data_IF_204889876055
#
_entry.id   IF_204889876055
#
_cell.length_a   1.000
_cell.length_b   1.000
_cell.length_c   1.000
_cell.angle_alpha   90.00
_cell.angle_beta   90.00
_cell.angle_gamma   90.00
#
_symmetry.space_group_name_H-M   'P 1'
#
loop_
_entity.id
_entity.type
_entity.pdbx_description
1 polymer ?
#
# COMPACT_ATOMS: atom_id res chain seq x y z
N UNK A 1 24.25 -57.41 -22.75
CA UNK A 1 24.24 -56.47 -21.63
C UNK A 1 23.62 -54.81 -22.29
N UNK A 2 22.72 -54.83 -22.73
CA UNK A 2 21.58 -53.89 -21.58
C UNK A 2 21.40 -52.28 -21.70
N UNK A 3 20.76 -51.92 -22.73
CA UNK A 3 20.45 -50.29 -22.89
C UNK A 3 19.35 -49.86 -22.01
N UNK A 4 19.58 -49.09 -21.03
CA UNK A 4 18.82 -48.10 -20.77
C UNK A 4 18.97 -46.90 -20.67
N UNK A 5 18.31 -45.74 -21.12
CA UNK A 5 17.37 -45.29 -21.04
C UNK A 5 16.97 -44.75 -19.77
N UNK A 6 17.25 -42.99 -20.33
CA UNK A 6 16.16 -42.26 -19.57
C UNK A 6 16.02 -42.33 -17.76
N UNK A 7 16.13 -41.44 -17.41
CA UNK A 7 14.63 -40.22 -16.52
C UNK A 7 15.57 -38.83 -16.28
N UNK A 8 14.42 -37.85 -16.29
CA UNK A 8 14.56 -37.05 -16.82
C UNK A 8 15.66 -36.23 -15.16
N UNK A 9 15.69 -35.09 -15.49
CA UNK A 9 16.32 -33.79 -14.42
C UNK A 9 15.32 -33.60 -13.87
N UNK A 10 14.71 -33.52 -12.74
CA UNK A 10 13.62 -33.07 -12.29
C UNK A 10 13.47 -31.50 -12.38
N UNK A 11 12.81 -30.82 -13.12
CA UNK A 11 13.15 -29.32 -12.85
C UNK A 11 12.44 -29.16 -11.70
N UNK A 12 12.78 -28.38 -10.62
CA UNK A 12 12.87 -28.10 -9.21
C UNK A 12 11.10 -26.95 -9.52
N UNK A 13 9.99 -27.39 -10.00
CA UNK A 13 9.37 -26.36 -10.09
C UNK A 13 9.59 -25.99 -8.11
N UNK A 14 10.18 -24.55 -8.31
CA UNK A 14 9.80 -23.54 -7.24
C UNK A 14 8.69 -23.38 -7.04
N UNK A 15 7.46 -23.95 -5.57
CA UNK A 15 5.94 -23.18 -5.85
C UNK A 15 7.00 -21.73 -5.08
N UNK A 16 7.09 -21.12 -5.77
CA UNK A 16 7.12 -19.88 -5.39
C UNK A 16 5.60 -19.02 -4.87
N UNK A 17 5.52 -19.60 -3.51
CA UNK A 17 4.93 -19.49 -2.41
C UNK A 17 5.77 -18.60 -1.77
N UNK A 18 5.52 -17.08 -2.01
CA UNK A 18 5.63 -15.91 -1.49
C UNK A 18 4.94 -15.75 -0.58
N UNK A 19 4.82 -16.07 0.65
CA UNK A 19 4.02 -15.67 1.74
C UNK A 19 3.42 -14.92 1.87
N UNK A 20 2.32 -14.57 1.59
CA UNK A 20 1.22 -13.42 1.70
C UNK A 20 0.70 -14.14 3.22
N UNK A 21 2.05 -13.92 4.12
CA UNK A 21 2.00 -13.31 5.26
C UNK A 21 2.24 -12.08 5.88
N UNK A 22 1.18 -11.79 5.45
CA UNK A 22 0.44 -11.03 6.89
C UNK A 22 -1.48 -10.66 5.88
N UNK A 23 -2.37 -11.26 5.32
CA UNK A 23 -3.68 -11.03 5.63
C UNK A 23 -4.31 -12.08 6.64
N UNK A 24 -3.86 -11.88 7.58
CA UNK A 24 -4.48 -12.30 8.82
C UNK A 24 -5.74 -11.39 9.39
N UNK A 25 -6.59 -11.50 8.74
CA UNK A 25 -8.24 -11.02 9.30
C UNK A 25 -8.82 -11.41 9.89
N UNK A 26 -7.96 -12.17 11.30
CA UNK A 26 -8.81 -13.12 11.72
C UNK A 26 -8.12 -13.30 13.88
N UNK A 27 -8.10 -11.96 13.91
CA UNK A 27 -8.17 -11.67 15.69
C UNK A 27 -8.13 -10.05 15.82
N UNK A 28 -9.79 -9.75 15.90
CA UNK A 28 -10.15 -9.16 16.25
C UNK A 28 -10.26 -9.51 17.78
N UNK A 29 -9.19 -8.95 18.87
CA UNK A 29 -9.37 -9.24 20.30
C UNK A 29 -10.28 -7.64 20.05
N UNK A 30 -11.35 -7.91 20.68
CA UNK A 30 -12.41 -6.92 21.22
C UNK A 30 -12.64 -6.93 22.86
N UNK A 31 -11.20 -6.77 23.34
CA UNK A 31 -10.71 -6.89 24.67
C UNK A 31 -10.89 -5.38 24.93
N UNK A 32 -10.49 -3.92 24.37
CA UNK A 32 -10.11 -3.06 24.93
C UNK A 32 -11.49 -1.63 23.68
N UNK A 33 -12.49 -2.01 24.38
CA UNK A 33 -13.76 -1.26 23.64
C UNK A 33 -14.59 -0.63 24.78
N UNK A 34 -13.82 -0.15 25.83
CA UNK A 34 -14.88 0.26 26.80
C UNK A 34 -15.36 1.98 26.42
N UNK A 35 -14.37 2.73 26.07
CA UNK A 35 -15.21 3.91 25.31
C UNK A 35 -14.96 4.28 24.01
N UNK A 36 -16.18 4.97 23.31
CA UNK A 36 -16.71 5.09 22.04
C UNK A 36 -15.41 6.02 21.26
N UNK A 37 -14.52 6.65 21.96
CA UNK A 37 -13.08 7.39 21.23
C UNK A 37 -12.29 6.85 20.78
N UNK A 38 -11.45 6.02 21.98
CA UNK A 38 -10.82 5.12 21.13
C UNK A 38 -10.74 4.30 20.21
N UNK A 39 -12.70 4.08 19.79
CA UNK A 39 -12.93 3.07 18.69
C UNK A 39 -12.80 3.98 17.52
N UNK A 40 -12.99 5.41 17.51
CA UNK A 40 -12.79 6.25 16.22
C UNK A 40 -11.30 6.31 16.05
N UNK A 41 -10.57 6.69 17.07
CA UNK A 41 -8.99 6.78 17.09
C UNK A 41 -8.73 5.53 16.31
N UNK A 42 -8.79 4.48 16.66
CA UNK A 42 -8.55 3.11 15.73
C UNK A 42 -8.93 2.77 14.49
N UNK A 43 -10.34 3.16 14.29
CA UNK A 43 -10.67 3.51 12.83
C UNK A 43 -10.34 4.61 12.12
N UNK A 44 -10.01 5.58 12.40
CA UNK A 44 -9.11 6.83 11.73
C UNK A 44 -7.65 6.51 11.55
N UNK A 45 -6.76 5.79 12.06
CA UNK A 45 -6.10 4.95 12.05
C UNK A 45 -5.74 3.65 10.90
N UNK A 46 -6.64 3.12 10.99
CA UNK A 46 -6.48 2.04 10.09
C UNK A 46 -7.47 2.63 8.69
N UNK A 47 -7.98 3.71 8.76
CA UNK A 47 -8.66 4.37 7.25
C UNK A 47 -7.10 4.95 6.72
N UNK A 48 -6.14 5.77 7.45
CA UNK A 48 -4.77 6.63 6.88
C UNK A 48 -4.41 4.82 6.94
N UNK A 49 -4.11 4.32 7.06
CA UNK A 49 -3.08 3.04 7.12
C UNK A 49 -3.69 2.15 5.47
N UNK A 50 -4.68 2.19 5.27
CA UNK A 50 -5.26 1.54 3.90
C UNK A 50 -5.04 2.45 2.78
N UNK A 51 -5.60 3.89 3.07
CA UNK A 51 -4.95 4.90 1.84
C UNK A 51 -3.59 5.17 1.60
N UNK A 52 -3.01 4.62 2.31
CA UNK A 52 -1.45 4.83 2.65
C UNK A 52 -1.06 3.13 1.85
N UNK A 53 -1.31 2.58 2.04
CA UNK A 53 -0.76 1.51 1.13
C UNK A 53 -1.90 1.40 -0.42
N UNK A 54 -2.85 2.14 -0.71
CA UNK A 54 -3.41 2.25 -2.16
C UNK A 54 -2.11 2.83 -2.62
N UNK A 55 -2.11 4.49 -1.86
CA UNK A 55 -0.71 5.02 -2.67
C UNK A 55 0.29 4.21 -3.28
N UNK A 56 0.98 3.90 -2.08
CA UNK A 56 2.22 2.58 -2.54
C UNK A 56 2.25 1.82 -3.37
N UNK A 57 0.98 1.16 -4.05
CA UNK A 57 0.54 0.64 -5.16
C UNK A 57 0.47 1.09 -6.11
N UNK A 58 -0.13 2.08 -6.10
CA UNK A 58 -0.07 3.23 -7.39
C UNK A 58 1.01 3.66 -7.61
N UNK A 59 2.06 4.00 -6.74
CA UNK A 59 3.56 4.38 -7.02
C UNK A 59 4.32 3.47 -7.83
N UNK A 60 4.31 2.06 -7.37
CA UNK A 60 5.01 0.82 -7.90
C UNK A 60 4.48 0.93 -9.43
N UNK A 61 2.85 1.31 -9.62
CA UNK A 61 2.64 0.82 -11.11
C UNK A 61 3.13 1.60 -11.91
N UNK A 62 3.35 3.25 -11.49
CA UNK A 62 3.81 4.21 -12.18
C UNK A 62 5.27 3.81 -12.78
N UNK A 63 6.01 2.71 -11.59
CA UNK A 63 7.01 2.76 -11.91
C UNK A 63 7.60 1.25 -12.70
N UNK A 64 6.42 0.78 -13.06
CA UNK A 64 6.48 0.18 -14.00
C UNK A 64 6.26 0.16 -15.25
N UNK A 65 5.15 0.85 -15.49
CA UNK A 65 5.08 1.53 -16.72
C UNK A 65 5.82 3.03 -17.24
N UNK A 66 6.33 3.45 -16.51
CA UNK A 66 7.43 4.18 -16.67
C UNK A 66 9.06 2.94 -17.42
N UNK A 67 9.25 2.11 -16.81
CA UNK A 67 10.15 1.17 -17.34
C UNK A 67 9.50 0.38 -18.31
N UNK A 68 8.39 -0.04 -18.65
CA UNK A 68 7.80 0.00 -20.36
C UNK A 68 7.99 0.88 -21.00
N UNK A 69 7.40 2.16 -21.03
CA UNK A 69 7.59 3.00 -21.29
C UNK A 69 9.31 3.13 -22.15
N UNK A 70 9.89 3.35 -21.00
CA UNK A 70 11.69 3.27 -21.46
C UNK A 70 11.98 1.89 -22.45
N UNK A 71 11.84 0.75 -22.38
CA UNK A 71 11.64 -0.30 -23.31
C UNK A 71 11.41 -0.16 -24.42
N UNK A 72 10.05 0.99 -24.52
CA UNK A 72 9.47 0.76 -26.22
C UNK A 72 10.27 1.69 -27.20
N UNK A 73 10.84 2.57 -26.40
CA UNK A 73 11.58 3.89 -26.60
C UNK A 73 12.76 3.36 -27.01
N UNK A 74 13.41 2.74 -26.03
CA UNK A 74 15.26 1.87 -26.26
C UNK A 74 15.48 0.94 -27.50
N UNK A 75 13.75 0.30 -27.47
CA UNK A 75 13.81 -1.05 -28.51
C UNK A 75 13.66 -0.35 -30.17
N UNK A 76 13.12 1.10 -29.90
CA UNK A 76 12.71 1.76 -31.73
C UNK A 76 11.28 1.40 -31.77
N UNK A 77 10.37 0.92 -31.03
CA UNK A 77 9.21 0.73 -31.57
C UNK A 77 8.48 1.33 -31.86
N UNK A 78 7.44 1.58 -32.75
CA UNK A 78 6.68 2.52 -33.84
C UNK A 78 5.95 3.61 -32.79
N UNK A 79 5.66 4.35 -33.65
CA UNK A 79 4.92 5.87 -32.97
C UNK A 79 3.78 5.70 -32.47
N UNK A 80 2.96 5.16 -32.85
CA UNK A 80 1.80 4.63 -31.99
C UNK A 80 1.83 3.77 -30.54
N UNK A 81 2.57 2.50 -30.80
CA UNK A 81 3.15 1.82 -29.70
C UNK A 81 3.86 2.75 -28.15
N UNK A 82 4.76 3.82 -28.96
CA UNK A 82 5.29 4.74 -27.81
C UNK A 82 4.16 5.61 -27.30
N UNK A 83 3.30 5.89 -28.43
CA UNK A 83 2.30 6.97 -27.66
C UNK A 83 0.96 6.13 -27.02
N UNK A 84 0.45 4.78 -27.13
CA UNK A 84 -0.06 4.54 -26.38
C UNK A 84 0.64 3.78 -24.94
N UNK A 85 1.79 3.30 -24.94
CA UNK A 85 2.69 3.40 -23.40
C UNK A 85 2.64 4.60 -22.80
N UNK A 86 2.94 5.35 -23.50
CA UNK A 86 2.41 6.95 -22.85
C UNK A 86 1.41 7.64 -22.45
N UNK A 87 0.35 6.95 -23.18
CA UNK A 87 -1.11 7.31 -22.55
C UNK A 87 -1.22 6.53 -21.23
N UNK A 88 -0.62 4.81 -21.41
CA UNK A 88 -1.35 4.54 -19.82
C UNK A 88 -0.36 4.42 -18.52
N UNK A 89 1.03 5.47 -19.35
CA UNK A 89 1.87 5.87 -18.34
C UNK A 89 1.14 7.12 -17.37
N UNK A 90 0.69 7.72 -18.23
CA UNK A 90 0.19 9.33 -17.97
C UNK A 90 -1.24 8.64 -16.85
N UNK A 91 -2.12 8.00 -17.40
CA UNK A 91 -3.75 7.06 -16.36
C UNK A 91 -2.52 6.59 -15.06
N UNK A 92 -1.58 6.47 -15.31
CA UNK A 92 -1.16 5.57 -14.44
C UNK A 92 -0.73 6.55 -13.20
N UNK A 93 -0.34 7.98 -13.55
CA UNK A 93 0.34 8.99 -12.82
C UNK A 93 -1.07 9.94 -12.48
N UNK A 94 -2.11 9.91 -12.85
CA UNK A 94 -3.03 10.91 -12.71
C UNK A 94 -4.03 9.86 -11.21
N UNK A 95 -3.80 8.95 -11.07
CA UNK A 95 -4.04 8.11 -9.93
C UNK A 95 -3.50 8.71 -8.50
N UNK A 96 -2.16 9.21 -8.45
CA UNK A 96 -1.62 9.84 -7.33
C UNK A 96 -2.43 10.80 -7.00
N UNK A 97 -2.45 11.91 -7.26
CA UNK A 97 -3.04 13.01 -6.50
C UNK A 97 -4.57 13.13 -6.28
N UNK A 98 -5.39 11.86 -6.40
CA UNK A 98 -6.65 11.27 -6.21
C UNK A 98 -6.01 10.71 -4.43
N UNK A 99 -5.05 9.58 -4.48
CA UNK A 99 -4.69 9.56 -3.19
C UNK A 99 -3.96 10.31 -2.37
N UNK A 100 -3.30 11.03 -2.83
CA UNK A 100 -3.04 12.40 -1.90
C UNK A 100 -4.27 13.30 -0.79
N UNK A 101 -5.11 13.59 -2.09
CA UNK A 101 -6.06 14.54 -1.45
C UNK A 101 -6.91 13.85 -0.62
N UNK A 102 -7.25 12.51 -0.53
CA UNK A 102 -7.99 11.31 0.23
C UNK A 102 -7.06 11.03 1.76
N UNK A 103 -5.88 10.89 1.49
CA UNK A 103 -4.97 10.71 2.48
C UNK A 103 -4.70 12.22 3.21
N UNK A 104 -4.77 13.54 3.24
CA UNK A 104 -4.97 14.68 3.73
C UNK A 104 -5.75 14.78 4.46
N UNK A 105 -7.08 14.51 3.59
CA UNK A 105 -8.80 14.38 4.53
C UNK A 105 -8.79 13.93 5.21
N UNK A 106 -7.83 12.04 5.27
CA UNK A 106 -8.03 11.20 6.30
C UNK A 106 -6.89 11.62 7.65
N UNK A 107 -5.99 11.87 7.41
CA UNK A 107 -5.11 12.89 8.31
C UNK A 107 -5.87 14.47 9.04
N UNK A 108 -6.34 15.20 8.31
CA UNK A 108 -7.27 16.01 8.78
C UNK A 108 -8.00 15.56 9.94
N UNK A 109 -9.01 14.89 9.27
CA UNK A 109 -9.67 13.93 10.74
C UNK A 109 -8.98 13.15 11.76
N UNK A 110 -8.09 12.50 11.50
CA UNK A 110 -7.09 11.92 12.28
C UNK A 110 -6.57 12.70 13.20
N UNK A 111 -6.31 13.95 12.71
CA UNK A 111 -5.70 15.40 13.57
C UNK A 111 -6.67 15.62 15.09
N UNK A 112 -7.68 16.15 14.19
CA UNK A 112 -9.51 16.47 15.07
C UNK A 112 -9.20 15.23 15.81
N UNK A 113 -9.26 14.19 15.94
CA UNK A 113 -9.45 12.90 16.51
C UNK A 113 -8.61 12.92 17.82
N UNK A 114 -7.22 13.41 17.32
CA UNK A 114 -5.97 13.28 18.52
C UNK A 114 -6.72 14.81 19.41
N UNK A 115 -6.69 15.93 19.00
CA UNK A 115 -7.21 16.99 19.26
C UNK A 115 -8.16 16.99 20.43
N UNK A 116 -9.34 16.11 20.06
CA UNK A 116 -9.98 15.68 21.33
C UNK A 116 -10.15 14.75 22.05
N UNK A 117 -8.96 14.57 21.93
CA UNK A 117 -8.41 13.29 22.81
C UNK A 117 -7.28 13.43 23.59
N UNK A 118 -6.89 14.40 23.01
CA UNK A 118 -5.54 14.61 24.01
C UNK A 118 -5.50 15.31 25.73
N UNK A 119 -6.70 15.37 26.12
CA UNK A 119 -6.86 15.97 27.15
C UNK A 119 -7.12 14.71 28.30
N UNK A 120 -7.47 13.46 27.75
CA UNK A 120 -7.89 12.54 28.92
C UNK A 120 -7.63 11.40 28.33
N UNK A 121 -7.02 10.67 27.42
CA UNK A 121 -6.16 9.75 26.79
C UNK A 121 -5.11 9.61 26.41
N UNK A 122 -4.23 10.42 27.12
CA UNK A 122 -3.05 10.68 26.19
C UNK A 122 -1.90 9.46 26.77
N UNK A 123 -2.23 8.56 28.06
CA UNK A 123 -0.99 7.33 28.41
C UNK A 123 -2.02 6.22 27.85
N UNK A 124 -2.86 6.05 26.78
CA UNK A 124 -3.58 4.97 26.12
C UNK A 124 -2.42 4.51 24.79
N UNK A 125 -2.30 3.28 25.12
CA UNK A 125 -1.56 2.76 24.17
C UNK A 125 -2.03 2.72 22.68
N UNK A 126 -3.50 3.03 22.24
CA UNK A 126 -4.17 3.67 21.13
C UNK A 126 -3.65 4.83 20.59
N UNK A 127 -3.79 5.76 21.60
CA UNK A 127 -3.16 7.19 21.14
C UNK A 127 -1.76 7.40 20.36
N UNK A 128 -1.12 6.49 21.56
CA UNK A 128 0.40 6.74 21.33
C UNK A 128 0.79 6.29 19.53
N UNK A 129 -0.24 5.35 19.17
CA UNK A 129 -0.03 4.32 17.97
C UNK A 129 -0.63 5.43 17.54
N UNK A 130 -1.62 6.22 17.58
CA UNK A 130 -2.15 6.58 16.27
C UNK A 130 -1.26 8.05 16.20
N UNK A 131 -0.81 8.86 16.97
CA UNK A 131 0.32 10.02 17.07
C UNK A 131 1.54 9.05 15.95
N UNK A 132 1.97 7.74 15.96
CA UNK A 132 3.03 7.21 15.44
C UNK A 132 3.02 6.81 13.90
N UNK A 133 1.42 6.91 13.95
CA UNK A 133 0.67 6.56 12.67
C UNK A 133 0.69 8.22 11.53
N UNK A 134 0.00 9.13 12.66
CA UNK A 134 0.60 10.92 11.89
C UNK A 134 1.56 10.87 11.53
N UNK A 135 2.38 10.55 12.31
CA UNK A 135 3.71 11.41 12.16
C UNK A 135 4.06 11.13 10.29
N UNK A 136 3.94 9.49 10.76
CA UNK A 136 4.83 8.59 9.55
C UNK A 136 4.10 9.31 8.06
N UNK A 137 2.88 9.59 8.50
CA UNK A 137 2.31 9.52 6.56
C UNK A 137 2.00 11.30 6.54
N UNK A 138 2.31 12.23 8.03
CA UNK A 138 2.37 13.58 8.04
C UNK A 138 3.68 13.72 6.91
N UNK A 139 4.79 13.38 6.85
CA UNK A 139 5.72 13.74 6.48
C UNK A 139 5.41 13.06 5.02
N UNK A 140 4.62 12.36 3.94
CA UNK A 140 4.82 11.78 2.81
C UNK A 140 3.62 12.62 2.25
N UNK A 141 3.45 13.91 2.39
CA UNK A 141 2.40 14.48 2.04
C UNK A 141 2.66 15.33 1.71
N UNK A 142 3.78 16.09 1.94
CA UNK A 142 4.79 17.58 1.27
C UNK A 142 5.50 17.37 -0.24
#
# INVERSE_FOLDING_TARGET
MLVKMSSAAIISVVPHCRSHSDFGICQLKTTVMADPRLRKLTIGCNVVKRIGKEKSKYAEEVVKQTKFYEDKVAAGAEECEIKMAKALLDESKMMIPDCQIRLEKALCDLNNLLQECDHELNETKEFVDAQSIYAQYAEGVR
#
